data_IF_531758357789
#
_entry.id   IF_531758357789
#
_cell.length_a   1.000
_cell.length_b   1.000
_cell.length_c   1.000
_cell.angle_alpha   90.00
_cell.angle_beta   90.00
_cell.angle_gamma   90.00
#
_symmetry.space_group_name_H-M   'P 1'
#
loop_
_entity.id
_entity.type
_entity.pdbx_description
1 polymer ?
#
# COMPACT_ATOMS: atom_id res chain seq x y z
N UNK A 1 -18.31 7.09 3.59
CA UNK A 1 -18.10 8.92 4.34
C UNK A 1 -16.22 8.36 4.75
N UNK A 2 -15.51 8.67 4.68
CA UNK A 2 -13.77 8.12 5.62
C UNK A 2 -13.58 8.80 6.60
N UNK A 3 -14.21 7.70 7.73
CA UNK A 3 -14.41 7.94 8.78
C UNK A 3 -13.54 8.29 10.00
N UNK A 4 -12.52 7.25 9.51
CA UNK A 4 -11.21 7.43 10.90
C UNK A 4 -9.85 7.18 9.90
N UNK A 5 -9.13 7.24 10.36
CA UNK A 5 -8.01 6.94 10.16
C UNK A 5 -7.30 6.05 10.94
N UNK A 6 -6.78 4.73 10.09
CA UNK A 6 -6.76 3.57 10.73
C UNK A 6 -5.17 3.10 10.39
N UNK A 7 -4.77 3.85 10.07
CA UNK A 7 -2.76 3.73 9.14
C UNK A 7 -2.22 4.77 9.18
N UNK A 8 -0.89 4.94 9.42
CA UNK A 8 0.10 6.43 8.71
C UNK A 8 0.76 5.73 8.76
N UNK A 9 2.09 5.65 7.47
CA UNK A 9 3.30 5.05 7.57
C UNK A 9 4.21 5.63 6.42
N UNK A 10 5.36 5.76 6.67
CA UNK A 10 6.45 6.36 6.05
C UNK A 10 7.63 5.40 5.74
N UNK A 11 7.75 5.67 3.99
CA UNK A 11 8.65 4.81 3.72
C UNK A 11 9.67 4.82 2.94
N UNK A 12 10.03 4.13 1.84
CA UNK A 12 10.84 4.05 1.03
C UNK A 12 10.79 2.89 -0.43
N UNK A 13 10.43 2.81 -1.54
CA UNK A 13 10.47 2.15 -2.51
C UNK A 13 12.10 1.41 -2.72
N UNK A 14 12.31 0.18 -2.68
CA UNK A 14 13.51 -0.86 -2.14
C UNK A 14 13.67 -1.71 -3.61
N UNK A 15 13.13 -1.24 -4.51
CA UNK A 15 13.37 -2.28 -5.86
C UNK A 15 12.29 -2.26 -6.53
N UNK A 16 12.83 -2.19 -8.11
CA UNK A 16 11.38 -2.28 -9.02
C UNK A 16 12.21 -3.62 -10.06
N UNK A 17 10.92 -3.53 -10.64
CA UNK A 17 11.34 -4.84 -11.53
C UNK A 17 10.71 -4.87 -12.89
N UNK A 18 10.85 -4.56 -14.10
CA UNK A 18 10.02 -4.60 -15.45
C UNK A 18 9.40 -6.18 -15.70
N UNK A 19 8.16 -6.15 -15.52
CA UNK A 19 7.26 -7.90 -15.60
C UNK A 19 7.19 -7.74 -17.30
N UNK A 20 6.74 -7.02 -17.60
CA UNK A 20 6.31 -6.80 -19.58
C UNK A 20 6.26 -5.71 -19.96
N UNK A 21 6.95 -5.90 -21.13
CA UNK A 21 6.90 -4.62 -22.49
C UNK A 21 5.63 -4.96 -23.40
N UNK A 22 5.21 -5.86 -23.47
CA UNK A 22 4.03 -6.73 -24.63
C UNK A 22 2.99 -6.11 -24.53
N UNK A 23 2.02 -5.48 -25.27
CA UNK A 23 0.87 -4.76 -24.92
C UNK A 23 0.54 -4.13 -24.20
N UNK A 24 1.07 -4.35 -22.84
CA UNK A 24 0.92 -2.57 -21.85
C UNK A 24 1.97 -2.67 -21.03
N UNK A 25 2.67 -1.65 -21.05
CA UNK A 25 4.32 -2.01 -19.93
C UNK A 25 3.58 -2.24 -18.63
N UNK A 26 4.28 -2.88 -17.89
CA UNK A 26 3.59 -3.32 -16.47
C UNK A 26 5.34 -3.33 -15.73
N UNK A 27 5.23 -3.30 -14.74
CA UNK A 27 6.30 -2.88 -13.60
C UNK A 27 5.52 -3.82 -12.35
N UNK A 28 6.80 -3.98 -11.36
CA UNK A 28 6.49 -4.18 -9.97
C UNK A 28 7.09 -3.36 -9.23
N UNK A 29 6.84 -2.88 -8.23
CA UNK A 29 7.49 -2.31 -7.21
C UNK A 29 7.62 -2.41 -5.81
N UNK A 30 8.36 -3.01 -4.93
CA UNK A 30 8.65 -3.36 -3.64
C UNK A 30 9.12 -2.29 -2.93
N UNK A 31 8.43 -2.27 -1.70
CA UNK A 31 8.11 -1.16 -0.51
C UNK A 31 8.31 -1.56 0.51
N UNK A 32 9.58 -0.67 2.07
CA UNK A 32 9.28 -1.16 3.46
C UNK A 32 8.29 0.43 3.90
N UNK A 33 8.15 0.66 4.81
CA UNK A 33 7.83 1.20 5.31
C UNK A 33 7.78 1.67 7.00
N UNK A 34 7.58 1.82 7.99
CA UNK A 34 7.31 1.59 8.66
C UNK A 34 6.02 2.70 9.49
N UNK A 35 5.53 2.64 10.56
CA UNK A 35 4.37 3.68 10.93
C UNK A 35 3.18 2.92 11.95
N UNK A 36 2.30 3.51 12.11
CA UNK A 36 1.33 3.00 13.31
C UNK A 36 0.05 2.26 12.31
N UNK A 37 -0.71 1.35 12.52
CA UNK A 37 -1.89 0.63 12.45
C UNK A 37 -2.68 0.64 13.46
N UNK A 38 -4.18 0.87 13.86
CA UNK A 38 -4.63 1.00 14.90
C UNK A 38 -3.98 1.44 16.32
N UNK A 39 -3.34 2.36 16.11
CA UNK A 39 -2.18 2.72 17.38
C UNK A 39 -1.21 1.85 17.78
N UNK A 40 -0.78 0.47 16.81
CA UNK A 40 0.00 -0.72 16.94
C UNK A 40 1.17 0.08 15.76
N UNK A 41 2.60 0.01 16.39
CA UNK A 41 3.46 0.26 15.80
C UNK A 41 4.14 -0.98 14.87
N UNK A 42 4.16 -0.85 13.98
CA UNK A 42 3.98 -2.20 12.71
C UNK A 42 5.45 -1.35 11.76
N UNK A 43 5.88 -2.42 11.56
CA UNK A 43 6.80 -2.71 10.15
C UNK A 43 5.92 -3.51 9.25
N UNK A 44 5.81 -3.02 7.57
CA UNK A 44 5.50 -3.17 6.48
C UNK A 44 6.38 -3.45 5.27
N UNK A 45 6.34 -4.42 4.69
CA UNK A 45 7.15 -4.82 3.84
C UNK A 45 5.98 -5.56 2.54
N UNK A 46 5.62 -4.33 1.33
CA UNK A 46 4.97 -4.71 0.19
C UNK A 46 5.43 -4.92 -0.89
N UNK A 47 4.75 -5.69 -1.63
CA UNK A 47 5.13 -5.89 -3.39
C UNK A 47 3.55 -4.75 -4.22
N UNK A 48 3.83 -4.18 -5.06
CA UNK A 48 2.57 -3.72 -5.90
C UNK A 48 3.14 -4.05 -7.49
N UNK A 49 2.24 -4.43 -8.16
CA UNK A 49 2.39 -4.53 -9.80
C UNK A 49 1.48 -3.31 -9.91
N UNK A 50 1.52 -3.11 -11.16
CA UNK A 50 1.22 -1.60 -11.93
C UNK A 50 1.25 -1.89 -13.38
N UNK A 51 0.21 -1.78 -14.34
CA UNK A 51 0.26 -1.23 -15.65
C UNK A 51 -0.29 0.31 -16.17
N UNK A 52 0.34 0.84 -16.92
CA UNK A 52 0.22 1.92 -17.35
C UNK A 52 -1.03 2.39 -18.78
N UNK A 53 -2.11 3.13 -18.13
CA UNK A 53 -3.10 3.71 -19.06
C UNK A 53 -2.82 4.54 -19.62
N UNK A 54 -3.24 5.25 -20.31
CA UNK A 54 -3.55 6.20 -21.17
C UNK A 54 -3.47 7.65 -19.99
N UNK A 55 -2.81 8.55 -20.94
CA UNK A 55 -3.33 9.71 -19.52
C UNK A 55 -2.30 9.67 -18.35
N UNK A 56 -1.23 8.66 -18.44
CA UNK A 56 -0.63 8.93 -17.29
C UNK A 56 -1.38 8.32 -15.90
N UNK A 57 -2.66 7.33 -16.13
CA UNK A 57 -3.13 6.84 -15.02
C UNK A 57 -2.96 5.62 -14.76
N UNK A 58 -2.68 4.79 -13.79
CA UNK A 58 -2.05 3.41 -13.73
C UNK A 58 -3.44 2.46 -12.91
N UNK A 59 -3.37 1.32 -13.05
CA UNK A 59 -3.73 0.22 -12.53
C UNK A 59 -2.90 -0.45 -11.40
N UNK A 60 -3.05 -1.15 -10.63
CA UNK A 60 -2.17 -2.04 -10.03
C UNK A 60 -2.93 -3.01 -8.82
N UNK A 61 -2.15 -3.89 -8.82
CA UNK A 61 -3.01 -4.63 -7.37
C UNK A 61 -1.45 -4.95 -6.67
N UNK A 62 -1.52 -4.92 -5.07
CA UNK A 62 -0.43 -5.37 -4.31
C UNK A 62 -0.49 -6.55 -2.94
N UNK A 63 0.47 -6.42 -2.53
CA UNK A 63 -0.02 -7.54 -0.81
C UNK A 63 1.46 -7.17 -0.17
N UNK A 64 1.19 -7.72 0.61
CA UNK A 64 1.91 -7.20 1.57
C UNK A 64 2.47 -8.33 3.44
N UNK A 65 3.18 -7.89 4.09
CA UNK A 65 2.48 -8.11 5.58
C UNK A 65 3.39 -7.28 6.42
N UNK A 66 2.53 -6.99 7.58
CA UNK A 66 3.01 -6.17 8.36
C UNK A 66 3.35 -6.99 9.88
N UNK A 67 4.30 -6.46 10.37
CA UNK A 67 5.18 -6.79 11.68
C UNK A 67 4.79 -5.68 12.82
N UNK A 68 4.19 -6.41 13.91
CA UNK A 68 4.83 -5.78 15.04
C UNK A 68 5.79 -5.30 16.12
N UNK A 69 6.03 -4.75 16.77
CA UNK A 69 7.17 -4.48 17.50
C UNK A 69 7.18 -6.11 18.68
N UNK A 70 6.07 -6.37 18.49
CA UNK A 70 6.26 -8.06 19.60
C UNK A 70 6.04 -9.07 18.57
N UNK A 71 5.90 -8.69 17.15
CA UNK A 71 6.02 -10.48 16.42
C UNK A 71 5.21 -10.70 15.90
N UNK A 72 4.32 -10.05 15.87
CA UNK A 72 2.80 -10.28 15.53
C UNK A 72 2.53 -10.15 14.20
N UNK A 73 1.68 -10.84 13.39
CA UNK A 73 1.86 -10.80 11.71
C UNK A 73 0.39 -10.31 11.14
N UNK A 74 0.24 -9.24 10.60
CA UNK A 74 -0.81 -9.34 9.54
C UNK A 74 -0.52 -9.02 8.11
N UNK A 75 -1.28 -10.00 6.87
CA UNK A 75 -1.32 -9.88 5.86
C UNK A 75 -1.94 -9.22 5.64
N UNK A 76 -2.06 -8.13 4.13
CA UNK A 76 -2.59 -7.22 3.14
C UNK A 76 -2.65 -7.59 1.78
N UNK A 77 -4.32 -7.68 1.36
CA UNK A 77 -3.91 -7.66 -0.09
C UNK A 77 -4.74 -6.03 -0.40
N UNK A 78 -4.33 -5.43 -1.77
CA UNK A 78 -4.74 -4.14 -2.51
C UNK A 78 -4.90 -4.44 -3.60
N UNK A 79 -6.19 -3.08 -3.94
CA UNK A 79 -5.91 -2.98 -5.58
C UNK A 79 -6.01 -1.27 -5.90
N UNK A 80 -6.19 -0.89 -6.61
CA UNK A 80 -6.22 0.72 -7.02
C UNK A 80 -5.66 1.17 -8.33
N UNK A 81 -6.44 2.29 -8.29
CA UNK A 81 -5.98 3.39 -9.13
C UNK A 81 -4.73 4.43 -9.13
N UNK A 82 -3.75 4.92 -10.04
CA UNK A 82 -3.13 5.83 -9.70
C UNK A 82 -2.82 6.53 -10.62
N UNK A 83 -2.21 7.78 -10.40
CA UNK A 83 -1.73 8.66 -11.58
C UNK A 83 0.02 9.05 -11.49
N UNK A 84 0.43 8.65 -12.12
CA UNK A 84 1.94 9.52 -12.33
C UNK A 84 2.29 10.76 -12.86
N UNK A 85 3.04 11.75 -12.24
CA UNK A 85 3.63 13.27 -12.10
C UNK A 85 5.26 13.12 -12.64
N UNK A 86 5.69 12.87 -13.85
CA UNK A 86 6.99 12.52 -13.91
C UNK A 86 7.16 11.22 -13.28
N UNK A 87 8.67 11.54 -12.01
CA UNK A 87 8.71 9.84 -11.46
C UNK A 87 7.93 10.09 -9.91
N UNK A 88 6.66 11.02 -9.54
CA UNK A 88 6.28 10.86 -8.46
C UNK A 88 5.26 9.92 -8.85
N UNK A 89 4.64 9.29 -7.92
CA UNK A 89 2.96 8.76 -8.42
C UNK A 89 2.15 8.90 -6.97
N UNK A 90 0.80 8.79 -7.27
CA UNK A 90 -0.45 9.22 -6.25
C UNK A 90 -1.07 8.00 -6.33
N UNK A 91 -1.67 7.52 -5.63
CA UNK A 91 -2.66 6.45 -5.25
C UNK A 91 -3.89 6.59 -4.73
N UNK A 92 -4.82 5.46 -5.05
CA UNK A 92 -6.15 5.73 -4.36
C UNK A 92 -6.09 4.00 -4.80
N UNK A 93 -6.37 3.51 -3.17
CA UNK A 93 -6.03 1.52 -3.00
C UNK A 93 -7.85 1.27 -2.13
N UNK A 94 -8.22 0.56 -2.38
CA UNK A 94 -8.83 -0.66 -1.70
C UNK A 94 -8.07 -1.70 -0.72
N UNK A 95 -7.85 -1.43 -0.08
CA UNK A 95 -6.83 -2.35 1.56
C UNK A 95 -7.52 -3.65 2.37
N UNK A 96 -7.65 -4.99 2.21
CA UNK A 96 -8.07 -5.90 2.66
C UNK A 96 -7.04 -6.78 3.64
N UNK A 97 -7.36 -6.69 4.89
CA UNK A 97 -6.19 -6.97 5.71
C UNK A 97 -7.10 -8.69 6.20
N UNK A 98 -5.70 -9.17 6.66
CA UNK A 98 -5.90 -10.98 7.23
C UNK A 98 -5.21 -10.32 8.39
N UNK A 99 -5.20 -10.92 9.51
CA UNK A 99 -4.71 -11.20 11.01
C UNK A 99 -5.01 -12.18 12.07
N UNK A 100 -4.19 -13.06 12.66
CA UNK A 100 -4.73 -13.32 13.71
C UNK A 100 -3.85 -12.66 15.32
N UNK A 101 -3.70 -11.72 14.83
CA UNK A 101 -3.18 -10.43 15.84
C UNK A 101 -4.20 -10.41 16.81
N UNK A 102 -4.13 -10.28 18.16
CA UNK A 102 -5.72 -9.72 18.74
C UNK A 102 -5.37 -7.84 18.67
N UNK A 103 -4.12 -7.52 18.72
CA UNK A 103 -4.01 -6.22 18.71
C UNK A 103 -4.94 -5.58 17.38
N UNK A 104 -4.39 -6.25 16.27
CA UNK A 104 -4.73 -5.93 15.21
C UNK A 104 -6.52 -6.24 14.48
N UNK A 105 -7.38 -6.99 15.23
CA UNK A 105 -7.96 -7.84 15.44
C UNK A 105 -9.72 -7.23 14.50
N UNK A 106 -9.32 -5.72 14.91
CA UNK A 106 -10.20 -5.02 14.19
C UNK A 106 -10.23 -4.83 12.43
N UNK A 107 -8.93 -5.13 11.71
CA UNK A 107 -8.48 -5.02 10.51
C UNK A 107 -9.43 -6.19 10.03
N UNK A 108 -9.47 -7.48 10.49
CA UNK A 108 -10.44 -8.57 9.82
C UNK A 108 -11.79 -8.19 9.60
N UNK A 109 -12.80 -7.05 10.10
CA UNK A 109 -13.87 -7.03 10.12
C UNK A 109 -14.37 -5.47 9.31
N UNK A 110 -12.77 -4.81 8.54
CA UNK A 110 -13.12 -4.29 8.00
C UNK A 110 -12.39 -3.76 6.88
N UNK A 111 -12.79 -2.86 5.59
CA UNK A 111 -11.97 -2.68 4.32
C UNK A 111 -11.27 -1.37 5.22
N UNK A 112 -10.01 -1.05 4.27
CA UNK A 112 -9.05 0.37 4.02
C UNK A 112 -9.43 1.07 2.63
N UNK A 113 -9.52 2.25 3.03
CA UNK A 113 -8.98 2.57 1.85
C UNK A 113 -7.55 3.29 2.00
N UNK A 114 -6.98 3.89 0.97
CA UNK A 114 -5.77 3.92 1.46
C UNK A 114 -5.15 5.17 0.37
N UNK A 115 -4.30 6.53 0.89
CA UNK A 115 -4.27 7.30 -0.11
C UNK A 115 -2.25 6.85 0.56
N UNK A 116 -1.76 6.51 -0.69
CA UNK A 116 -0.52 5.86 -1.00
C UNK A 116 0.46 7.05 -2.36
N UNK A 117 1.39 7.87 -1.71
CA UNK A 117 2.35 8.88 -2.26
C UNK A 117 3.69 8.40 -2.60
N UNK A 118 4.11 8.57 -3.59
CA UNK A 118 5.71 8.38 -4.49
C UNK A 118 6.28 9.71 -4.55
N UNK A 119 7.30 10.11 -3.87
CA UNK A 119 7.86 11.21 -4.47
C UNK A 119 8.86 10.78 -5.14
N UNK A 120 9.88 11.82 -5.96
CA UNK A 120 10.80 12.03 -6.72
C UNK A 120 12.03 10.95 -6.80
N UNK A 121 12.30 10.61 -5.14
CA UNK A 121 13.44 10.24 -4.75
C UNK A 121 12.77 8.57 -3.62
N UNK A 122 11.26 8.31 -4.48
CA UNK A 122 10.97 6.99 -3.59
C UNK A 122 10.83 6.91 -2.35
N UNK A 123 10.51 8.31 -2.10
CA UNK A 123 10.04 7.90 -0.70
C UNK A 123 8.62 7.73 -0.57
N UNK A 124 7.79 7.07 0.66
CA UNK A 124 6.17 6.77 0.38
C UNK A 124 5.69 7.25 1.41
N UNK A 125 4.28 7.92 1.49
CA UNK A 125 3.44 8.36 2.68
C UNK A 125 2.69 7.39 2.34
N UNK A 126 2.32 6.84 3.47
CA UNK A 126 0.43 6.29 3.13
C UNK A 126 -0.14 6.67 3.53
N UNK A 127 -1.48 7.21 4.06
CA UNK A 127 -2.80 6.67 4.88
C UNK A 127 -3.82 6.45 4.87
N UNK A 128 -4.53 5.74 5.50
CA UNK A 128 -5.05 4.46 5.74
C UNK A 128 -6.71 4.70 6.34
N UNK A 129 -7.80 4.73 6.09
CA UNK A 129 -9.04 5.07 6.50
C UNK A 129 -9.75 3.95 6.32
N UNK A 130 -10.41 3.57 7.74
CA UNK A 130 -11.62 2.66 7.86
C UNK A 130 -12.68 3.01 6.85
N UNK A 131 -13.31 2.08 6.28
CA UNK A 131 -14.40 1.90 5.66
C UNK A 131 -15.08 0.97 5.90
N UNK A 132 -16.88 0.85 6.37
CA UNK A 132 -17.52 0.53 6.53
C UNK A 132 -18.70 0.15 5.60
#
# INVERSE_FOLDING_TARGET
MLEKIIGELIGKIIGNRVLSVECCPKMESSFQSIGKILDVEVTNTGTFWYIFKEEGGLYGEGQGILFTNDGEISTWTAQGIGKMKGKEAEWRVSVFFNTSSQKLSHLNNIMGIGEFEIDDKGNTKEKIYEWL
#
